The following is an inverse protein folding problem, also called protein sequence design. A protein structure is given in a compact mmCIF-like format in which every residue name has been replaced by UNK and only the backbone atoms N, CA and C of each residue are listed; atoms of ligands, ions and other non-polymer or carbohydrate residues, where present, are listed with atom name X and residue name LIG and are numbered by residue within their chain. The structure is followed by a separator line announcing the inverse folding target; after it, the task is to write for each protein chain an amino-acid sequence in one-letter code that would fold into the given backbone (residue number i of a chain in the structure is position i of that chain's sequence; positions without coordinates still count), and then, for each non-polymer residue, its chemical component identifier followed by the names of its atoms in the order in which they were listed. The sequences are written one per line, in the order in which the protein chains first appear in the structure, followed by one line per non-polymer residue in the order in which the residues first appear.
data_IF_699810007183
#
_entry.id   IF_699810007183
#
_cell.length_a   1.000
_cell.length_b   1.000
_cell.length_c   1.000
_cell.angle_alpha   90.00
_cell.angle_beta   90.00
_cell.angle_gamma   90.00
#
_symmetry.space_group_name_H-M   'P 1'
#
loop_
_entity.id
_entity.type
_entity.pdbx_description
1 polymer ?
#
# COMPACT_ATOMS: atom_id res chain seq x y z
N UNK A 1 -33.54 -13.26 52.01
CA UNK A 1 -32.60 -12.92 52.96
C UNK A 1 -31.74 -12.41 51.86
N UNK A 2 -31.13 -11.34 52.01
CA UNK A 2 -29.82 -10.47 52.92
C UNK A 2 -28.72 -11.64 52.60
N UNK A 3 -27.69 -10.92 52.42
CA UNK A 3 -26.85 -10.39 52.44
C UNK A 3 -26.18 -9.69 51.85
N UNK A 4 -25.62 -8.46 51.10
CA UNK A 4 -25.10 -6.94 51.44
C UNK A 4 -23.35 -7.40 51.45
N UNK A 5 -22.54 -6.44 50.69
CA UNK A 5 -21.19 -5.72 50.71
C UNK A 5 -20.97 -4.83 49.69
N UNK A 6 -20.77 -3.66 49.80
CA UNK A 6 -20.31 -2.62 51.21
C UNK A 6 -19.50 -1.84 50.44
N UNK A 7 -19.66 -0.48 49.51
CA UNK A 7 -18.27 0.30 50.07
C UNK A 7 -18.72 2.08 49.97
N UNK A 8 -18.31 2.36 50.84
CA UNK A 8 -18.78 3.84 51.52
C UNK A 8 -17.86 4.86 50.39
N UNK A 9 -18.26 6.14 49.98
CA UNK A 9 -17.74 7.48 49.61
C UNK A 9 -17.77 7.67 50.82
N UNK A 10 -16.78 8.26 51.24
CA UNK A 10 -16.70 9.90 53.01
C UNK A 10 -16.64 10.66 51.76
N UNK A 11 -17.56 11.85 52.15
CA UNK A 11 -17.42 12.97 52.24
C UNK A 11 -17.04 13.58 53.24
N UNK A 12 -16.05 14.99 53.22
CA UNK A 12 -15.64 15.33 54.07
C UNK A 12 -14.36 16.55 53.33
N UNK A 13 -14.15 17.92 52.91
CA UNK A 13 -15.44 19.01 53.80
C UNK A 13 -14.44 20.18 53.62
N UNK A 14 -15.17 21.16 53.21
CA UNK A 14 -14.32 23.21 53.75
C UNK A 14 -12.88 23.33 53.71
N UNK A 15 -13.09 24.36 52.89
CA UNK A 15 -12.21 25.86 53.17
C UNK A 15 -13.24 26.53 52.21
N UNK A 16 -13.22 28.28 52.71
CA UNK A 16 -13.46 29.47 52.37
C UNK A 16 -12.64 30.04 51.74
N UNK A 17 -13.31 30.93 50.51
CA UNK A 17 -12.05 31.83 50.51
C UNK A 17 -12.51 33.11 49.85
N UNK A 18 -13.48 34.33 49.98
CA UNK A 18 -13.58 35.74 49.54
C UNK A 18 -13.93 36.06 48.19
N UNK A 19 -15.12 36.37 47.97
CA UNK A 19 -15.31 37.43 46.81
C UNK A 19 -16.06 38.63 47.76
N UNK A 20 -15.99 39.64 47.16
CA UNK A 20 -16.49 41.03 47.42
C UNK A 20 -16.95 41.40 45.87
N UNK A 21 -18.12 42.05 46.20
CA UNK A 21 -18.98 42.62 44.76
C UNK A 21 -18.75 43.31 44.25
N UNK A 22 -19.88 43.70 42.71
CA UNK A 22 -19.55 45.50 42.38
C UNK A 22 -21.16 44.74 41.30
N UNK A 23 -21.68 45.69 41.16
CA UNK A 23 -23.15 45.67 40.07
C UNK A 23 -23.52 46.64 39.46
N UNK A 24 -24.32 46.01 38.62
CA UNK A 24 -25.25 46.79 37.71
C UNK A 24 -24.50 47.25 36.06
N UNK A 25 -25.20 46.75 35.01
CA UNK A 25 -26.26 47.79 34.49
C UNK A 25 -26.50 47.43 32.59
N UNK A 26 -28.00 46.35 32.69
CA UNK A 26 -28.85 46.78 31.27
C UNK A 26 -28.66 45.74 30.42
N UNK A 27 -29.10 44.94 30.11
CA UNK A 27 -30.21 44.48 28.56
C UNK A 27 -29.85 45.24 27.31
N UNK A 28 -29.45 44.23 26.36
CA UNK A 28 -30.89 44.00 25.23
C UNK A 28 -30.42 42.54 24.38
N UNK A 29 -30.83 41.88 23.86
CA UNK A 29 -30.89 40.48 23.74
C UNK A 29 -30.48 40.27 22.13
N UNK A 30 -30.21 38.89 21.95
CA UNK A 30 -29.64 38.01 20.44
C UNK A 30 -29.20 36.98 21.18
N UNK A 31 -30.00 35.68 20.34
CA UNK A 31 -30.07 34.23 20.95
C UNK A 31 -28.49 33.50 20.74
N UNK A 32 -28.53 33.08 22.09
CA UNK A 32 -27.03 32.03 21.78
C UNK A 32 -28.09 30.67 21.93
N UNK A 33 -27.51 29.56 20.86
CA UNK A 33 -27.69 28.69 20.55
C UNK A 33 -27.45 27.50 22.17
N UNK A 34 -28.31 27.01 23.00
CA UNK A 34 -27.36 26.08 23.70
C UNK A 34 -28.00 24.83 23.47
N UNK A 35 -26.63 24.32 23.07
CA UNK A 35 -26.66 22.92 22.62
C UNK A 35 -26.81 21.96 24.29
N UNK A 36 -27.57 21.21 24.74
CA UNK A 36 -27.46 20.54 25.69
C UNK A 36 -26.93 18.90 25.49
N UNK A 37 -25.79 18.81 26.61
CA UNK A 37 -25.70 17.47 26.50
C UNK A 37 -26.27 16.70 27.33
N UNK A 38 -26.89 15.69 26.22
CA UNK A 38 -27.65 14.37 26.49
C UNK A 38 -26.68 13.11 27.15
N UNK A 39 -26.85 12.89 28.69
CA UNK A 39 -26.75 11.76 28.94
C UNK A 39 -27.38 10.22 28.27
N UNK A 40 -26.64 9.77 28.20
CA UNK A 40 -27.27 8.05 27.78
C UNK A 40 -27.20 7.24 29.31
N UNK A 41 -28.18 6.56 29.58
CA UNK A 41 -27.84 5.60 30.81
C UNK A 41 -28.39 4.63 30.17
N UNK A 42 -27.42 3.42 30.70
CA UNK A 42 -27.61 2.44 29.90
C UNK A 42 -28.81 1.55 30.73
N UNK A 43 -29.88 1.16 29.94
CA UNK A 43 -31.17 0.79 31.01
C UNK A 43 -30.67 -0.86 30.50
N UNK A 44 -30.52 -1.70 31.16
CA UNK A 44 -30.75 -3.31 30.70
C UNK A 44 -31.84 -3.48 31.21
N UNK A 45 -32.56 -4.41 30.11
CA UNK A 45 -33.47 -4.97 30.63
C UNK A 45 -33.58 -6.36 29.60
N UNK A 46 -33.42 -7.67 30.34
CA UNK A 46 -33.52 -9.24 30.35
C UNK A 46 -34.57 -9.60 29.56
N UNK A 47 -34.50 -9.99 28.95
CA UNK A 47 -35.89 -10.73 28.17
C UNK A 47 -35.41 -11.68 26.51
N UNK A 48 -35.84 -13.14 26.40
CA UNK A 48 -35.30 -13.99 25.38
C UNK A 48 -35.91 -13.45 24.30
N UNK A 49 -35.52 -13.62 23.17
CA UNK A 49 -35.43 -13.56 21.68
C UNK A 49 -35.85 -14.82 20.99
N UNK A 50 -37.07 -14.78 20.47
CA UNK A 50 -37.55 -15.27 19.25
C UNK A 50 -36.68 -15.26 17.86
N UNK A 51 -36.57 -15.39 16.90
CA UNK A 51 -36.01 -15.68 15.74
C UNK A 51 -36.28 -14.02 14.89
N UNK A 52 -35.19 -14.11 13.90
CA UNK A 52 -35.54 -12.67 13.65
C UNK A 52 -36.61 -12.30 12.18
N UNK A 53 -37.57 -11.40 12.66
CA UNK A 53 -38.18 -10.55 11.72
C UNK A 53 -37.74 -9.11 11.60
N UNK A 54 -37.31 -8.66 9.96
CA UNK A 54 -36.78 -7.76 9.31
C UNK A 54 -38.13 -6.96 9.71
N UNK A 55 -37.66 -5.58 10.52
CA UNK A 55 -38.17 -4.16 10.23
C UNK A 55 -37.53 -3.05 9.29
N UNK A 56 -38.24 -2.75 8.15
CA UNK A 56 -37.86 -1.37 7.88
C UNK A 56 -38.75 -0.33 7.86
N UNK A 57 -38.22 0.97 8.45
CA UNK A 57 -38.58 2.08 8.52
C UNK A 57 -39.11 2.44 7.19
N UNK A 58 -40.24 3.05 7.48
CA UNK A 58 -40.48 3.66 6.19
C UNK A 58 -40.86 5.30 6.90
N UNK A 59 -40.75 6.15 5.82
CA UNK A 59 -40.72 7.40 5.89
C UNK A 59 -42.23 7.71 4.71
N UNK A 60 -43.34 8.34 5.38
CA UNK A 60 -44.46 8.53 4.89
C UNK A 60 -44.55 10.16 4.32
N UNK A 61 -44.41 10.49 2.91
CA UNK A 61 -45.33 11.44 2.39
C UNK A 61 -44.92 11.24 0.87
N UNK A 62 -46.26 11.48 0.09
CA UNK A 62 -46.79 11.24 -1.02
C UNK A 62 -47.26 10.12 -1.79
N UNK A 63 -48.30 10.00 -2.57
CA UNK A 63 -48.90 9.07 -2.97
C UNK A 63 -48.95 8.62 -4.25
N UNK A 64 -49.24 7.41 -5.08
CA UNK A 64 -49.27 7.06 -6.78
C UNK A 64 -48.14 7.11 -7.78
N UNK A 65 -48.17 6.20 -8.99
CA UNK A 65 -48.60 4.81 -8.88
C UNK A 65 -47.71 4.04 -9.49
N UNK A 66 -47.90 2.68 -9.45
CA UNK A 66 -46.75 1.52 -9.77
C UNK A 66 -47.06 1.57 -11.18
N UNK A 67 -45.86 1.82 -11.34
CA UNK A 67 -45.15 1.31 -12.72
C UNK A 67 -44.70 0.19 -12.71
N UNK A 68 -45.63 -0.62 -13.87
CA UNK A 68 -44.65 -1.88 -13.96
C UNK A 68 -43.45 -1.98 -14.84
N UNK A 69 -42.10 -2.72 -14.33
CA UNK A 69 -41.06 -2.64 -15.16
C UNK A 69 -41.12 -4.20 -15.46
N UNK A 70 -41.03 -4.42 -16.54
CA UNK A 70 -41.09 -5.88 -17.49
C UNK A 70 -39.51 -6.52 -17.20
N UNK A 71 -39.51 -7.55 -16.80
CA UNK A 71 -38.46 -8.66 -16.63
C UNK A 71 -37.96 -8.22 -18.00
N UNK A 72 -36.53 -7.92 -17.67
CA UNK A 72 -35.22 -7.94 -18.95
C UNK A 72 -34.83 -9.62 -18.71
N UNK A 73 -35.79 -10.05 -20.00
CA UNK A 73 -35.40 -11.26 -20.48
C UNK A 73 -33.76 -11.30 -21.05
N UNK A 74 -32.76 -12.79 -20.38
CA UNK A 74 -31.77 -12.81 -21.07
C UNK A 74 -31.60 -12.28 -22.70
N UNK A 75 -30.86 -11.28 -22.95
CA UNK A 75 -29.88 -11.36 -24.47
C UNK A 75 -28.68 -11.30 -24.03
N UNK A 76 -28.51 -12.60 -24.52
CA UNK A 76 -26.81 -13.78 -25.00
C UNK A 76 -26.63 -12.54 -26.15
N UNK A 77 -25.97 -11.16 -26.42
CA UNK A 77 -25.49 -11.14 -27.16
C UNK A 77 -24.02 -11.79 -27.76
N UNK A 78 -24.13 -12.48 -28.62
CA UNK A 78 -22.63 -13.14 -28.54
C UNK A 78 -22.32 -12.20 -29.89
N UNK A 79 -21.11 -11.31 -29.24
CA UNK A 79 -19.85 -11.02 -29.67
C UNK A 79 -19.32 -11.97 -30.28
N UNK A 80 -18.43 -11.64 -31.58
CA UNK A 80 -17.51 -12.78 -31.83
C UNK A 80 -16.68 -12.22 -31.20
N UNK A 81 -16.36 -13.04 -30.34
CA UNK A 81 -14.69 -13.61 -29.70
C UNK A 81 -13.87 -14.08 -30.60
N UNK A 82 -13.07 -12.62 -30.91
CA UNK A 82 -11.91 -12.79 -31.70
C UNK A 82 -10.71 -13.41 -30.71
N UNK A 83 -10.65 -14.49 -30.69
CA UNK A 83 -9.26 -15.01 -29.49
C UNK A 83 -8.42 -14.52 -29.65
N UNK A 84 -7.62 -12.97 -29.07
CA UNK A 84 -6.50 -12.14 -29.23
C UNK A 84 -5.42 -13.50 -28.37
N UNK A 85 -4.71 -13.82 -29.52
CA UNK A 85 -4.17 -15.32 -28.91
C UNK A 85 -3.25 -14.70 -27.50
N UNK A 86 -3.29 -15.44 -26.54
CA UNK A 86 -2.81 -15.25 -25.35
C UNK A 86 -0.88 -15.33 -25.31
N UNK A 87 -0.14 -14.68 -26.15
CA UNK A 87 1.10 -14.40 -26.40
C UNK A 87 1.51 -13.54 -25.39
N UNK A 88 1.79 -13.77 -24.11
CA UNK A 88 2.23 -13.16 -23.40
C UNK A 88 3.62 -13.21 -24.02
N UNK A 89 3.96 -11.97 -24.77
CA UNK A 89 5.37 -11.79 -24.99
C UNK A 89 6.30 -11.35 -24.11
N UNK A 90 6.38 -12.06 -23.39
CA UNK A 90 7.72 -12.38 -23.22
C UNK A 90 8.78 -12.41 -23.88
N UNK A 91 9.89 -11.54 -23.46
CA UNK A 91 11.00 -11.43 -24.24
C UNK A 91 12.01 -12.69 -24.53
N UNK A 92 11.21 -13.84 -23.98
CA UNK A 92 12.13 -15.20 -23.40
C UNK A 92 12.37 -15.63 -24.95
N UNK A 93 11.68 -15.75 -26.14
CA UNK A 93 12.33 -15.93 -27.46
C UNK A 93 12.91 -15.32 -28.15
N UNK A 94 13.07 -13.82 -28.29
CA UNK A 94 14.05 -12.80 -28.69
C UNK A 94 15.52 -12.45 -27.52
N UNK A 95 15.07 -13.15 -26.88
CA UNK A 95 16.27 -13.00 -25.66
C UNK A 95 17.00 -14.10 -25.90
N UNK A 96 16.19 -15.45 -25.97
CA UNK A 96 17.17 -16.90 -26.27
C UNK A 96 18.08 -16.38 -27.30
N UNK A 97 17.73 -15.55 -28.56
CA UNK A 97 18.56 -15.44 -30.00
C UNK A 97 20.45 -14.99 -29.03
N UNK A 98 20.25 -14.55 -28.32
CA UNK A 98 21.70 -13.81 -27.76
C UNK A 98 22.20 -14.62 -26.41
N UNK A 99 23.68 -14.84 -26.48
CA UNK A 99 24.41 -15.67 -26.11
C UNK A 99 25.04 -14.52 -24.94
N UNK A 100 25.20 -14.93 -23.82
CA UNK A 100 25.69 -13.77 -22.60
C UNK A 100 27.47 -13.76 -23.38
N UNK A 101 28.44 -12.75 -22.82
CA UNK A 101 29.90 -13.06 -22.55
C UNK A 101 30.08 -13.64 -21.11
N UNK A 102 31.21 -14.52 -21.05
CA UNK A 102 31.73 -15.38 -19.87
C UNK A 102 32.19 -14.33 -18.73
N UNK A 103 32.18 -13.43 -19.14
CA UNK A 103 33.15 -12.49 -18.14
C UNK A 103 32.18 -11.22 -17.57
N UNK A 104 30.88 -11.25 -17.95
CA UNK A 104 29.65 -10.41 -16.94
C UNK A 104 30.20 -10.23 -15.57
N UNK A 105 30.36 -8.78 -15.00
CA UNK A 105 30.30 -8.42 -13.68
C UNK A 105 28.83 -8.62 -12.95
N UNK A 106 29.40 -8.55 -11.17
CA UNK A 106 27.60 -8.91 -10.63
C UNK A 106 27.51 -7.26 -9.92
N UNK A 107 28.53 -6.67 -10.06
CA UNK A 107 28.21 -5.71 -9.18
C UNK A 107 28.46 -4.54 -10.09
N UNK A 108 27.56 -3.36 -10.05
CA UNK A 108 27.55 -2.29 -10.48
C UNK A 108 26.90 -1.06 -9.66
N UNK A 109 27.44 0.04 -10.20
CA UNK A 109 27.50 1.51 -9.40
C UNK A 109 25.92 1.86 -9.43
N UNK A 110 25.20 2.32 -8.51
CA UNK A 110 23.83 2.98 -8.61
C UNK A 110 23.70 3.82 -9.84
N UNK A 111 24.16 4.31 -9.82
CA UNK A 111 24.03 5.62 -11.20
C UNK A 111 24.19 4.78 -12.69
N UNK A 112 24.95 3.81 -12.61
CA UNK A 112 25.31 2.69 -13.83
C UNK A 112 23.76 1.82 -14.13
N UNK A 113 23.13 1.31 -12.77
CA UNK A 113 22.13 1.11 -12.47
C UNK A 113 21.02 1.79 -13.40
N UNK A 114 20.93 2.65 -12.39
CA UNK A 114 20.03 4.09 -12.84
C UNK A 114 20.07 4.35 -14.69
N UNK A 115 21.19 4.28 -15.03
CA UNK A 115 21.07 5.17 -16.51
C UNK A 115 20.79 3.71 -17.22
N UNK A 116 21.20 2.20 -16.83
CA UNK A 116 20.73 1.07 -17.97
C UNK A 116 19.01 1.24 -17.61
N UNK A 117 18.05 1.51 -16.31
CA UNK A 117 16.81 1.65 -16.38
C UNK A 117 16.43 2.50 -17.33
N UNK A 118 16.83 3.60 -17.40
CA UNK A 118 16.33 4.93 -18.51
C UNK A 118 16.65 4.83 -19.23
N UNK A 119 18.13 4.07 -20.08
CA UNK A 119 17.81 3.47 -21.34
C UNK A 119 16.50 2.82 -21.55
N UNK A 120 16.16 1.62 -21.48
CA UNK A 120 15.60 0.59 -21.18
C UNK A 120 14.61 1.32 -21.54
N UNK A 121 13.45 2.27 -20.50
CA UNK A 121 12.47 2.82 -20.67
C UNK A 121 12.38 3.37 -22.04
N UNK A 122 13.36 4.19 -22.59
CA UNK A 122 13.25 5.21 -23.59
C UNK A 122 13.19 4.38 -24.86
N UNK A 123 13.60 3.37 -24.46
CA UNK A 123 14.13 2.44 -26.08
C UNK A 123 12.59 1.98 -26.22
N UNK A 124 11.24 1.94 -25.34
CA UNK A 124 10.15 1.44 -25.48
C UNK A 124 8.93 3.02 -25.44
N UNK A 125 9.67 4.22 -25.73
CA UNK A 125 9.16 5.08 -26.08
C UNK A 125 8.69 6.23 -25.03
N UNK A 126 8.87 5.63 -23.47
CA UNK A 126 8.71 6.22 -22.59
C UNK A 126 9.89 7.46 -22.41
N UNK A 127 9.04 9.00 -21.97
CA UNK A 127 10.06 10.03 -22.28
C UNK A 127 10.81 9.96 -21.06
N UNK A 128 11.65 10.40 -20.60
CA UNK A 128 13.57 10.64 -19.52
C UNK A 128 13.32 11.12 -18.75
N UNK A 129 12.06 11.60 -18.68
CA UNK A 129 11.59 12.27 -17.16
C UNK A 129 10.88 11.12 -16.49
N UNK A 130 9.98 10.78 -16.91
CA UNK A 130 9.17 9.27 -16.42
C UNK A 130 9.81 7.91 -16.46
N UNK A 131 10.69 7.83 -17.48
CA UNK A 131 12.10 6.60 -17.53
C UNK A 131 13.15 6.68 -15.50
N UNK A 132 13.20 8.22 -15.58
CA UNK A 132 13.92 8.57 -14.69
C UNK A 132 13.23 8.30 -13.35
N UNK A 133 12.04 8.70 -13.67
CA UNK A 133 11.29 8.54 -11.89
C UNK A 133 10.91 6.91 -11.80
N UNK A 134 11.05 6.36 -12.85
CA UNK A 134 10.83 4.87 -12.59
C UNK A 134 12.17 3.99 -12.44
N UNK A 135 12.84 4.72 -12.76
CA UNK A 135 14.45 3.96 -12.15
C UNK A 135 14.94 4.28 -10.73
N UNK A 136 14.51 5.48 -10.43
CA UNK A 136 14.69 6.15 -9.21
C UNK A 136 14.17 5.11 -7.95
N UNK A 137 13.07 4.71 -8.32
CA UNK A 137 12.22 4.04 -7.34
C UNK A 137 12.88 2.85 -7.42
N UNK A 138 13.06 1.81 -8.55
CA UNK A 138 13.93 0.74 -8.79
C UNK A 138 15.07 0.19 -8.34
N UNK A 139 16.07 1.47 -8.70
CA UNK A 139 17.43 1.81 -7.55
C UNK A 139 16.94 1.75 -6.57
N UNK A 140 16.44 2.11 -5.70
CA UNK A 140 15.84 2.77 -4.11
C UNK A 140 15.36 1.77 -3.42
N UNK A 141 14.85 0.54 -4.42
CA UNK A 141 14.43 -0.69 -3.90
C UNK A 141 15.52 -1.31 -3.66
N UNK A 142 16.52 -1.60 -5.10
CA UNK A 142 17.66 -2.51 -4.72
C UNK A 142 18.90 -1.98 -3.39
N UNK A 143 18.54 -1.15 -3.44
CA UNK A 143 19.39 -0.17 -2.89
C UNK A 143 18.79 -0.67 -0.90
N UNK A 144 17.92 -0.74 -0.64
CA UNK A 144 17.14 -1.09 0.19
C UNK A 144 17.21 -2.57 1.11
N UNK A 145 17.40 -3.39 -0.39
CA UNK A 145 17.45 -4.63 -0.54
C UNK A 145 16.15 -5.57 -0.92
N UNK A 146 15.48 -4.69 -1.04
CA UNK A 146 14.37 -4.86 -1.95
C UNK A 146 14.27 -5.45 -3.60
N UNK A 147 14.96 -6.22 -3.94
CA UNK A 147 15.72 -7.15 -4.50
C UNK A 147 14.04 -7.12 -5.55
N UNK A 148 13.05 -7.83 -4.90
CA UNK A 148 11.80 -8.01 -5.59
C UNK A 148 11.00 -6.98 -6.33
N UNK A 149 11.14 -5.65 -6.13
CA UNK A 149 10.75 -4.60 -6.22
C UNK A 149 11.60 -3.57 -7.45
N UNK A 150 12.74 -3.63 -7.01
CA UNK A 150 14.06 -3.03 -8.29
C UNK A 150 14.41 -3.78 -9.57
N UNK A 151 15.72 -3.84 -9.87
CA UNK A 151 15.84 -4.18 -11.37
C UNK A 151 15.31 -5.24 -11.73
N UNK A 152 14.55 -6.36 -11.09
CA UNK A 152 13.84 -7.52 -11.49
C UNK A 152 12.69 -7.54 -12.06
N UNK A 153 12.19 -6.12 -11.81
CA UNK A 153 11.29 -5.97 -12.10
C UNK A 153 11.15 -4.54 -13.41
N UNK A 154 12.06 -4.42 -13.88
CA UNK A 154 11.72 -3.77 -14.73
C UNK A 154 11.50 -3.94 -16.48
N UNK A 155 12.05 -5.41 -16.93
CA UNK A 155 11.24 -6.27 -18.06
C UNK A 155 9.47 -5.98 -17.91
N UNK A 156 9.15 -6.12 -16.86
CA UNK A 156 7.62 -5.81 -16.61
C UNK A 156 6.87 -4.52 -17.25
N UNK A 157 7.50 -3.79 -16.89
CA UNK A 157 7.54 -2.09 -17.21
C UNK A 157 7.61 -1.98 -18.49
N UNK A 158 8.99 -2.48 -18.90
CA UNK A 158 8.86 -2.47 -20.63
C UNK A 158 7.97 -3.34 -21.15
N UNK A 159 7.82 -4.43 -20.87
CA UNK A 159 6.76 -4.79 -21.09
C UNK A 159 4.96 -4.41 -21.78
N UNK A 160 4.66 -4.07 -19.93
CA UNK A 160 3.59 -2.91 -20.21
C UNK A 160 3.53 -1.71 -20.81
N UNK A 161 4.53 -1.29 -21.07
CA UNK A 161 4.81 0.45 -22.24
C UNK A 161 4.61 -0.32 -23.29
N UNK A 162 5.73 -1.26 -24.04
CA UNK A 162 5.44 -2.20 -25.15
C UNK A 162 3.64 -2.30 -25.89
N UNK A 163 2.70 -3.34 -24.67
CA UNK A 163 1.60 -3.91 -25.04
C UNK A 163 0.61 -2.58 -24.57
N UNK A 164 1.15 -1.82 -25.03
CA UNK A 164 0.39 -0.18 -24.22
C UNK A 164 -0.59 -0.18 -23.21
N UNK A 165 -0.84 -1.98 -22.44
CA UNK A 165 -1.61 -1.34 -21.21
C UNK A 165 -0.87 -0.71 -20.07
N UNK A 166 -0.22 -0.21 -20.52
CA UNK A 166 0.68 1.46 -19.27
C UNK A 166 0.85 2.28 -20.29
N UNK A 167 0.76 3.51 -20.12
CA UNK A 167 1.12 4.91 -20.89
C UNK A 167 2.63 5.34 -20.25
N UNK A 168 3.67 4.84 -21.32
CA UNK A 168 5.27 5.50 -20.77
C UNK A 168 4.73 7.54 -20.84
N UNK A 169 3.92 7.69 -21.73
CA UNK A 169 4.07 9.55 -21.27
C UNK A 169 2.94 10.01 -21.19
N UNK A 170 2.32 9.42 -20.17
CA UNK A 170 1.34 9.74 -19.53
C UNK A 170 1.70 10.81 -18.45
N UNK A 171 0.11 12.10 -18.08
CA UNK A 171 0.79 12.90 -16.91
C UNK A 171 -0.64 12.59 -16.53
N UNK A 172 -0.58 12.85 -15.00
CA UNK A 172 -1.99 12.69 -13.68
C UNK A 172 -2.25 14.43 -13.72
N UNK A 173 -3.63 14.13 -13.57
CA UNK A 173 -4.08 14.93 -13.45
C UNK A 173 -5.36 15.34 -12.19
N UNK A 174 -5.80 16.13 -11.71
CA UNK A 174 -6.38 16.49 -10.49
C UNK A 174 -7.56 16.72 -11.31
N UNK A 175 -8.91 15.50 -10.46
CA UNK A 175 -10.25 15.66 -10.91
C UNK A 175 -10.92 15.83 -10.32
N UNK A 176 -10.84 15.96 -9.19
CA UNK A 176 -11.48 16.97 -8.08
C UNK A 176 -10.02 17.30 -6.84
N UNK A 177 -10.58 18.52 -5.97
CA UNK A 177 -9.99 19.26 -5.25
C UNK A 177 -10.55 19.60 -4.49
N UNK A 178 -10.05 19.67 -2.72
CA UNK A 178 -9.93 20.60 -1.99
C UNK A 178 -9.16 21.11 -1.34
N UNK A 179 -9.37 21.93 -0.09
CA UNK A 179 -8.40 22.08 0.83
C UNK A 179 -7.32 21.08 0.85
N UNK A 180 -7.96 20.11 1.68
CA UNK A 180 -6.82 19.48 2.30
C UNK A 180 -6.90 17.82 1.41
N UNK A 181 -7.80 17.88 0.76
CA UNK A 181 -7.95 16.57 -0.47
C UNK A 181 -7.66 16.54 -2.04
N UNK A 182 -7.44 15.42 -2.39
CA UNK A 182 -7.47 15.65 -3.73
C UNK A 182 -8.35 14.32 -4.75
N UNK A 183 -8.64 14.08 -5.83
CA UNK A 183 -8.55 13.00 -6.33
C UNK A 183 -7.86 12.89 -7.75
N UNK A 184 -6.86 12.61 -8.34
CA UNK A 184 -6.12 12.67 -9.09
C UNK A 184 -6.36 11.00 -10.27
N UNK A 185 -6.44 11.34 -11.48
CA UNK A 185 -6.57 10.56 -12.71
C UNK A 185 -5.47 10.16 -12.93
N UNK A 186 -4.71 9.07 -12.91
CA UNK A 186 -3.01 8.58 -13.76
C UNK A 186 -3.11 8.92 -14.73
N UNK A 187 -4.07 8.47 -15.62
CA UNK A 187 -4.07 8.78 -17.59
C UNK A 187 -3.15 6.94 -17.88
N UNK A 188 -3.80 5.95 -17.10
CA UNK A 188 -3.04 4.56 -17.18
C UNK A 188 -1.14 4.72 -17.11
N UNK A 189 -0.91 5.74 -16.61
CA UNK A 189 0.29 6.33 -16.36
C UNK A 189 1.04 4.79 -15.43
N UNK A 190 2.68 5.31 -15.46
CA UNK A 190 3.44 4.41 -14.63
C UNK A 190 3.48 4.86 -13.22
N UNK A 191 3.49 3.98 -12.77
CA UNK A 191 2.56 4.00 -10.91
C UNK A 191 4.01 4.99 -10.03
N UNK A 192 5.23 5.33 -10.62
CA UNK A 192 6.27 6.10 -9.91
C UNK A 192 5.90 7.39 -10.48
N UNK A 193 5.57 7.98 -11.90
CA UNK A 193 4.89 9.05 -12.48
C UNK A 193 3.80 9.62 -11.68
N UNK A 194 2.91 8.82 -11.82
CA UNK A 194 1.47 9.25 -10.54
C UNK A 194 2.02 9.36 -9.40
N UNK A 195 2.62 8.49 -8.63
CA UNK A 195 2.83 8.48 -7.42
C UNK A 195 3.52 9.65 -6.90
N UNK A 196 4.70 9.66 -7.89
CA UNK A 196 5.39 11.20 -7.29
C UNK A 196 4.59 12.26 -7.22
N UNK A 197 3.55 12.51 -8.36
CA UNK A 197 2.99 13.89 -8.21
C UNK A 197 2.10 14.02 -7.23
N UNK A 198 1.05 12.66 -7.01
CA UNK A 198 0.29 12.48 -5.69
C UNK A 198 0.76 12.71 -4.42
N UNK A 199 2.36 11.99 -4.32
CA UNK A 199 2.68 12.85 -3.03
C UNK A 199 3.50 13.92 -2.88
N UNK A 200 3.46 14.54 -4.10
CA UNK A 200 4.41 16.18 -3.98
C UNK A 200 3.03 16.74 -3.56
N UNK A 201 1.31 16.66 -4.10
CA UNK A 201 0.72 17.23 -3.90
C UNK A 201 0.07 16.72 -2.51
N UNK A 202 0.23 16.01 -1.91
CA UNK A 202 0.27 15.92 -0.37
C UNK A 202 0.52 16.26 0.46
N UNK A 203 2.15 16.53 0.22
CA UNK A 203 2.97 17.36 0.57
C UNK A 203 2.41 19.22 0.83
N UNK A 204 2.26 19.29 -0.24
CA UNK A 204 2.29 20.45 -0.51
C UNK A 204 0.65 21.43 0.58
N UNK A 205 -0.35 20.29 0.17
CA UNK A 205 -1.59 20.64 1.14
C UNK A 205 -1.12 20.27 2.62
N UNK A 206 -0.70 19.34 3.27
CA UNK A 206 -0.12 19.25 4.54
C UNK A 206 0.56 20.47 5.21
N UNK A 207 1.17 21.31 4.09
CA UNK A 207 2.48 22.21 4.89
C UNK A 207 1.40 23.36 4.91
N UNK A 208 -0.42 23.69 4.32
CA UNK A 208 -1.02 24.39 4.67
C UNK A 208 -2.13 23.94 5.77
N UNK A 209 -2.33 22.58 5.50
CA UNK A 209 -3.56 22.51 6.66
C UNK A 209 -3.15 21.57 7.33
N UNK A 210 -2.42 21.50 7.88
CA UNK A 210 -1.52 19.86 8.56
C UNK A 210 -2.02 18.56 7.76
N UNK A 211 -2.41 18.64 7.20
CA UNK A 211 -3.01 16.91 6.19
C UNK A 211 -2.81 17.19 4.80
N UNK A 212 -2.78 16.10 4.10
CA UNK A 212 -2.36 16.61 2.58
C UNK A 212 -3.41 14.91 2.63
N UNK A 213 -4.47 14.82 2.07
CA UNK A 213 -4.99 13.43 1.79
C UNK A 213 -5.40 12.84 -0.42
N UNK A 214 -4.68 12.48 -0.87
CA UNK A 214 -4.76 12.29 -2.52
C UNK A 214 -4.84 10.85 -2.81
N UNK A 215 -6.23 10.21 -3.19
CA UNK A 215 -6.32 9.38 -3.81
C UNK A 215 -5.94 9.06 -5.39
N UNK A 216 -5.71 8.34 -6.11
CA UNK A 216 -6.02 8.18 -7.45
C UNK A 216 -6.41 6.79 -7.73
N UNK A 217 -6.29 6.76 -9.43
CA UNK A 217 -7.34 5.55 -10.30
C UNK A 217 -6.58 5.75 -11.84
N UNK A 218 -6.43 4.98 -12.65
CA UNK A 218 -5.78 4.86 -13.35
C UNK A 218 -4.21 4.86 -13.66
N UNK A 219 -3.92 4.11 -12.21
CA UNK A 219 -2.44 4.00 -12.05
C UNK A 219 -2.36 2.61 -12.61
N UNK A 220 -0.59 2.21 -12.74
CA UNK A 220 -0.04 0.79 -12.74
C UNK A 220 1.03 0.66 -11.69
N UNK A 221 1.99 -0.33 -11.46
CA UNK A 221 2.78 -0.73 -10.91
C UNK A 221 3.44 0.01 -10.14
N UNK A 222 4.21 0.63 -8.98
CA UNK A 222 4.68 2.02 -8.60
C UNK A 222 6.30 1.41 -7.42
N UNK A 223 6.35 0.19 -7.83
CA UNK A 223 7.81 0.04 -6.94
C UNK A 223 7.27 0.00 -5.63
N UNK A 224 8.34 0.09 -4.56
CA UNK A 224 8.09 -0.02 -3.14
C UNK A 224 7.15 1.10 -2.52
N UNK A 225 6.28 0.71 -1.80
CA UNK A 225 5.31 2.21 -1.11
C UNK A 225 6.06 3.08 -0.24
N UNK A 226 7.22 2.61 0.64
CA UNK A 226 7.78 3.16 1.20
C UNK A 226 8.59 4.44 0.82
N UNK A 227 9.07 4.40 -0.90
CA UNK A 227 9.49 5.50 -1.64
C UNK A 227 9.09 6.67 -1.64
N UNK A 228 7.24 6.95 -1.58
CA UNK A 228 6.15 7.82 -1.54
C UNK A 228 6.34 8.43 -0.09
N UNK A 229 6.15 7.38 0.95
CA UNK A 229 6.54 7.75 2.52
C UNK A 229 7.41 8.63 2.82
N UNK A 230 9.05 8.13 2.50
CA UNK A 230 9.90 8.72 2.63
C UNK A 230 10.06 10.73 2.25
N UNK A 231 9.36 10.32 0.58
CA UNK A 231 9.30 11.59 0.43
C UNK A 231 8.68 12.83 1.11
N UNK A 232 7.69 12.27 2.07
CA UNK A 232 7.07 13.34 3.18
C UNK A 232 8.01 13.28 4.15
N UNK A 233 8.81 12.99 4.75
CA UNK A 233 9.40 12.45 5.88
C UNK A 233 10.52 13.25 5.46
N UNK A 234 11.10 13.53 4.58
CA UNK A 234 12.13 14.53 4.07
C UNK A 234 11.95 16.05 4.01
N UNK A 235 10.80 16.20 3.87
CA UNK A 235 10.35 17.47 4.21
C UNK A 235 9.87 17.43 5.60
N UNK A 236 9.66 16.97 6.61
CA UNK A 236 10.00 17.04 8.17
C UNK A 236 8.36 16.42 8.19
N UNK A 237 7.80 15.89 7.30
CA UNK A 237 6.15 15.28 7.77
C UNK A 237 5.93 13.46 7.95
N UNK A 238 4.99 13.58 8.84
CA UNK A 238 5.03 11.95 8.46
C UNK A 238 4.24 12.12 6.97
N UNK A 239 4.58 10.73 6.06
CA UNK A 239 4.36 9.86 4.90
C UNK A 239 3.48 9.04 5.32
N UNK A 240 2.33 8.70 4.28
CA UNK A 240 1.68 7.19 4.29
C UNK A 240 1.70 6.66 2.71
N UNK A 241 1.71 5.50 2.10
CA UNK A 241 1.60 5.37 0.84
C UNK A 241 0.52 4.00 1.03
N UNK A 242 -0.67 3.72 -0.28
CA UNK A 242 -0.85 2.79 -0.40
C UNK A 242 -1.30 2.18 -1.43
N UNK A 243 -1.12 0.90 -1.62
CA UNK A 243 -1.84 0.80 -3.58
C UNK A 243 -2.60 -0.94 -3.29
N UNK A 244 -3.51 -1.32 -4.02
CA UNK A 244 -4.07 -2.58 -4.21
C UNK A 244 -3.48 -2.90 -5.54
N UNK A 245 -3.52 -4.29 -5.14
CA UNK A 245 -2.80 -5.01 -6.91
C UNK A 245 -3.34 -6.07 -7.29
N UNK A 246 -2.89 -6.84 -8.11
CA UNK A 246 -3.96 -8.04 -8.85
C UNK A 246 -3.81 -8.88 -7.86
N UNK A 247 -5.18 -9.51 -7.52
CA UNK A 247 -5.33 -10.53 -6.67
C UNK A 247 -4.88 -11.78 -6.36
N UNK A 248 -3.99 -11.83 -5.36
CA UNK A 248 -2.89 -12.85 -5.22
C UNK A 248 -3.50 -13.42 -3.52
N UNK A 249 -4.31 -12.37 -2.56
CA UNK A 249 -4.42 -12.93 -1.48
C UNK A 249 -5.77 -13.68 -1.45
N UNK A 250 -5.97 -14.93 -0.37
CA UNK A 250 -7.47 -15.01 0.02
C UNK A 250 -7.83 -14.69 0.85
N UNK A 251 -9.26 -13.79 0.88
CA UNK A 251 -9.76 -13.70 1.97
C UNK A 251 -9.82 -14.73 3.37
N UNK A 252 -9.80 -14.39 4.72
CA UNK A 252 -9.43 -15.57 5.79
C UNK A 252 -10.60 -16.50 5.49
N UNK A 253 -10.74 -17.62 5.58
CA UNK A 253 -11.44 -18.99 5.42
C UNK A 253 -11.95 -19.28 4.17
N UNK A 254 -11.48 -18.16 2.87
CA UNK A 254 -11.78 -18.51 1.92
C UNK A 254 -10.69 -19.10 0.71
N UNK A 255 -11.24 -19.87 -0.15
CA UNK A 255 -10.25 -20.74 -1.17
C UNK A 255 -9.43 -20.32 -2.32
N UNK A 256 -9.81 -18.90 -2.26
CA UNK A 256 -9.36 -18.45 -3.63
C UNK A 256 -9.26 -16.99 -3.46
N UNK A 257 -7.80 -16.54 -3.97
CA UNK A 257 -7.57 -14.87 -3.89
C UNK A 257 -8.17 -14.54 -4.34
N UNK A 258 -9.30 -13.10 -3.72
CA UNK A 258 -9.64 -12.09 -4.24
C UNK A 258 -9.19 -10.88 -4.07
N UNK A 259 -8.03 -10.28 -3.25
CA UNK A 259 -7.62 -9.15 -2.63
C UNK A 259 -6.04 -8.93 -3.39
N UNK A 260 -5.10 -7.89 -3.03
CA UNK A 260 -3.95 -8.27 -3.71
C UNK A 260 -3.26 -8.02 -2.64
N UNK A 261 -1.83 -8.29 -2.58
CA UNK A 261 -0.68 -7.97 -1.50
C UNK A 261 -0.93 -6.62 -1.02
N UNK A 262 -1.25 -6.00 -1.37
CA UNK A 262 -1.97 -4.58 -0.96
C UNK A 262 -0.89 -3.82 0.07
N UNK A 263 0.07 -3.54 -0.16
CA UNK A 263 0.75 -2.58 0.90
C UNK A 263 0.34 -1.65 1.73
N UNK A 264 1.01 -1.57 2.64
CA UNK A 264 0.88 0.28 3.62
C UNK A 264 2.43 0.46 3.55
N UNK A 265 2.80 1.74 3.56
CA UNK A 265 4.00 2.17 4.16
C UNK A 265 3.77 3.25 5.16
N UNK A 266 4.22 3.75 5.90
CA UNK A 266 4.15 4.67 6.99
C UNK A 266 5.86 5.20 7.26
N UNK A 267 5.91 6.56 7.10
CA UNK A 267 7.47 6.86 7.64
C UNK A 267 6.84 8.74 8.41
N UNK A 268 7.86 8.53 9.62
CA UNK A 268 7.71 9.57 10.52
C UNK A 268 9.47 10.01 10.58
N UNK A 269 9.40 11.21 10.75
CA UNK A 269 10.62 12.12 11.26
C UNK A 269 10.83 11.78 12.25
N UNK A 270 12.38 11.22 12.80
CA UNK A 270 12.86 11.89 13.79
C UNK A 270 14.19 12.22 14.50
N UNK A 271 14.92 12.83 15.51
CA UNK A 271 16.14 13.92 15.56
C UNK A 271 17.03 13.36 15.04
N UNK A 272 17.92 14.16 14.68
CA UNK A 272 19.24 13.99 14.14
C UNK A 272 19.35 13.31 12.55
N UNK A 273 17.97 13.20 11.95
CA UNK A 273 17.83 12.29 10.47
C UNK A 273 17.55 10.99 10.47
N UNK A 274 17.30 10.60 12.01
CA UNK A 274 16.66 9.54 11.60
C UNK A 274 14.94 9.46 10.83
N UNK A 275 15.04 8.02 11.14
CA UNK A 275 13.19 7.90 10.54
C UNK A 275 12.94 6.66 11.03
N UNK A 276 11.35 6.78 11.52
CA UNK A 276 10.47 5.32 11.71
C UNK A 276 10.29 5.19 9.80
N UNK A 277 10.60 4.01 9.47
CA UNK A 277 9.51 3.47 8.31
C UNK A 277 9.33 2.45 7.89
N UNK A 278 7.95 2.21 8.24
CA UNK A 278 7.21 0.57 7.78
C UNK A 278 6.53 0.82 6.55
N UNK A 279 6.89 -0.59 5.39
CA UNK A 279 6.72 -0.32 4.31
C UNK A 279 6.90 -2.29 4.06
N UNK A 280 5.28 -2.83 4.10
CA UNK A 280 4.87 -3.53 4.02
C UNK A 280 3.54 -4.34 3.38
N UNK A 281 3.66 -5.73 2.95
CA UNK A 281 2.48 -5.66 2.25
C UNK A 281 1.95 -6.74 3.33
N UNK A 282 0.00 -6.27 3.09
CA UNK A 282 -0.66 -7.49 3.94
C UNK A 282 -1.01 -8.75 4.07
N UNK A 283 0.32 -9.29 3.58
CA UNK A 283 0.37 -10.32 2.95
C UNK A 283 1.32 -11.21 4.01
N UNK A 284 1.33 -12.49 4.37
CA UNK A 284 2.62 -13.17 4.89
C UNK A 284 3.80 -13.03 4.57
N UNK A 285 4.00 -13.22 2.95
CA UNK A 285 5.13 -13.38 2.15
C UNK A 285 4.93 -12.69 0.60
N UNK A 286 5.89 -11.96 0.25
CA UNK A 286 5.83 -11.93 -1.28
C UNK A 286 5.99 -12.63 -2.41
N UNK A 287 5.42 -12.85 -3.49
CA UNK A 287 5.33 -13.78 -4.14
C UNK A 287 6.44 -14.08 -5.09
N UNK A 288 7.52 -12.81 -4.76
CA UNK A 288 8.64 -13.24 -5.19
C UNK A 288 9.32 -13.88 -4.53
N UNK A 289 9.20 -13.99 -3.24
CA UNK A 289 10.01 -14.86 -2.28
C UNK A 289 9.34 -16.84 -2.54
N UNK A 290 8.09 -16.58 -2.77
CA UNK A 290 7.74 -18.34 -2.72
C UNK A 290 8.27 -18.47 -4.16
N UNK A 291 8.60 -17.66 -5.60
CA UNK A 291 9.49 -17.89 -6.51
C UNK A 291 10.66 -18.18 -6.53
N UNK A 292 11.51 -17.91 -5.32
CA UNK A 292 12.97 -18.08 -4.77
C UNK A 292 12.62 -19.38 -4.31
N UNK A 293 11.93 -19.91 -3.70
CA UNK A 293 11.94 -21.45 -3.01
C UNK A 293 11.02 -22.19 -3.48
N UNK A 294 10.86 -22.11 -4.62
CA UNK A 294 10.41 -22.87 -5.88
C UNK A 294 11.65 -23.24 -6.77
N UNK A 295 13.12 -21.73 -7.09
CA UNK A 295 13.73 -22.11 -7.95
C UNK A 295 15.01 -23.08 -7.34
N UNK A 296 15.02 -23.03 -5.80
CA UNK A 296 15.51 -23.35 -4.96
C UNK A 296 15.07 -25.07 -4.49
N UNK A 297 14.06 -25.57 -5.52
CA UNK A 297 13.22 -26.54 -4.85
C UNK A 297 13.32 -26.70 -3.44
N UNK A 298 12.91 -25.88 -2.91
CA UNK A 298 12.96 -25.69 -1.23
C UNK A 298 11.20 -25.73 -1.00
N UNK A 299 10.57 -26.32 0.05
CA UNK A 299 9.39 -25.95 0.69
C UNK A 299 9.34 -24.91 1.11
N UNK A 300 8.27 -23.96 1.44
CA UNK A 300 7.54 -22.73 1.65
C UNK A 300 7.89 -23.05 3.16
N UNK A 301 7.71 -21.97 3.86
CA UNK A 301 7.12 -22.36 5.56
C UNK A 301 5.34 -22.18 5.54
N UNK A 302 5.07 -22.93 6.34
CA UNK A 302 3.42 -23.07 6.88
C UNK A 302 2.53 -21.96 6.58
N UNK A 303 1.67 -21.47 6.55
CA UNK A 303 0.95 -20.46 6.78
C UNK A 303 1.50 -19.41 5.62
N UNK A 304 2.20 -19.40 4.57
CA UNK A 304 2.36 -19.15 3.50
C UNK A 304 1.71 -19.11 2.39
N UNK A 305 1.28 -19.95 2.16
CA UNK A 305 0.12 -20.18 1.00
C UNK A 305 -0.96 -21.63 0.88
N UNK A 306 -1.94 -21.20 0.25
CA UNK A 306 -3.09 -22.05 0.11
C UNK A 306 -2.40 -22.96 -1.36
N UNK A 307 -3.14 -24.11 -1.43
CA UNK A 307 -3.41 -24.48 -2.72
C UNK A 307 -4.16 -24.58 -3.68
N UNK A 308 -4.37 -25.39 -4.94
CA UNK A 308 -6.10 -25.24 -5.60
C UNK A 308 -6.59 -25.17 -4.99
N UNK A 309 -7.15 -25.83 -3.73
CA UNK A 309 -8.26 -26.55 -2.79
C UNK A 309 -8.46 -25.92 -2.02
N UNK A 310 -7.88 -24.86 -1.70
CA UNK A 310 -7.98 -24.20 -0.09
C UNK A 310 -7.04 -24.71 0.76
N UNK A 311 -6.40 -25.51 0.83
CA UNK A 311 -5.69 -26.22 1.80
C UNK A 311 -4.46 -25.51 1.98
N UNK A 312 -3.84 -25.10 3.32
CA UNK A 312 -2.26 -24.66 3.64
C UNK A 312 -1.60 -25.81 2.80
N UNK A 313 -0.49 -25.11 1.96
CA UNK A 313 0.48 -25.74 1.77
C UNK A 313 1.76 -25.23 1.96
N UNK A 314 2.92 -26.30 1.76
CA UNK A 314 4.61 -25.92 1.62
C UNK A 314 5.22 -26.56 0.62
N UNK A 315 4.30 -26.89 -0.49
CA UNK A 315 4.99 -27.00 -1.87
C UNK A 315 4.90 -25.63 -2.69
N UNK A 316 5.68 -24.89 -3.11
CA UNK A 316 5.52 -23.42 -3.67
C UNK A 316 5.20 -23.47 -4.82
N UNK A 317 5.25 -25.14 -5.81
CA UNK A 317 4.13 -25.00 -7.17
C UNK A 317 2.92 -25.37 -6.84
N UNK A 318 2.21 -25.75 -5.60
CA UNK A 318 0.80 -25.66 -5.28
C UNK A 318 0.64 -24.12 -4.79
N UNK A 319 1.22 -23.71 -4.08
CA UNK A 319 1.16 -22.29 -3.45
C UNK A 319 0.83 -21.29 -4.76
N UNK A 320 1.57 -21.31 -5.47
CA UNK A 320 1.36 -20.33 -6.93
C UNK A 320 0.70 -20.57 -7.51
N UNK A 321 0.00 -22.07 -7.86
CA UNK A 321 -1.31 -22.14 -8.27
C UNK A 321 -2.99 -21.48 -7.77
N UNK A 322 -2.43 -21.60 -6.11
CA UNK A 322 -3.32 -21.36 -5.27
C UNK A 322 -3.16 -19.58 -4.72
N UNK A 323 -2.96 -19.42 -3.73
CA UNK A 323 -3.07 -18.39 -3.09
C UNK A 323 -1.97 -18.35 -2.20
N UNK A 324 -2.10 -16.73 -2.03
CA UNK A 324 -1.16 -16.22 -0.59
C UNK A 324 -2.33 -16.24 0.89
N UNK A 325 -1.81 -16.47 1.86
CA UNK A 325 -2.52 -15.97 3.18
C UNK A 325 -2.18 -14.46 3.53
N UNK A 326 -2.92 -13.73 4.16
CA UNK A 326 -2.68 -12.21 4.76
C UNK A 326 -1.49 -12.66 5.64
N UNK A 327 -0.99 -11.98 6.43
CA UNK A 327 -0.55 -11.36 7.47
C UNK A 327 -1.04 -11.99 8.42
N UNK A 328 -0.18 -13.07 9.45
CA UNK A 328 -0.86 -13.95 10.10
C UNK A 328 -1.22 -15.09 9.66
N UNK A 329 -1.29 -15.49 8.63
CA UNK A 329 -1.40 -16.89 7.98
C UNK A 329 -2.89 -17.59 8.07
N UNK A 330 -3.14 -18.42 8.65
CA UNK A 330 -4.39 -19.07 9.03
C UNK A 330 -4.55 -18.27 10.52
N UNK A 331 -5.69 -18.80 10.51
CA UNK A 331 -6.77 -18.38 11.36
C UNK A 331 -6.17 -18.36 12.97
N UNK A 332 -5.39 -19.57 13.41
CA UNK A 332 -4.79 -19.71 14.26
C UNK A 332 -4.16 -18.78 14.79
N UNK A 333 -3.43 -18.05 13.75
CA UNK A 333 -1.31 -16.96 13.99
C UNK A 333 -2.35 -15.95 13.90
N UNK A 334 -4.20 -15.40 13.63
CA UNK A 334 -4.77 -13.98 13.59
C UNK A 334 -4.44 -13.72 12.19
N UNK A 335 -4.28 -14.82 11.04
CA UNK A 335 -4.33 -14.01 9.91
C UNK A 335 -5.96 -12.95 9.48
N UNK A 336 -6.86 -12.98 10.37
CA UNK A 336 -7.89 -12.34 9.62
C UNK A 336 -7.45 -10.80 10.36
N UNK A 337 -6.40 -10.28 10.74
CA UNK A 337 -5.95 -9.08 11.02
C UNK A 337 -5.10 -8.81 9.41
N UNK A 338 -4.34 -9.31 9.57
CA UNK A 338 -3.89 -9.09 7.81
C UNK A 338 -4.69 -9.16 7.03
N UNK A 339 -5.71 -9.74 6.52
CA UNK A 339 -6.89 -9.61 5.36
C UNK A 339 -7.82 -8.28 6.35
N UNK A 340 -7.79 -7.75 7.42
CA UNK A 340 -8.56 -6.52 7.73
C UNK A 340 -7.79 -5.45 7.04
N UNK A 341 -6.47 -5.52 7.61
CA UNK A 341 -5.55 -4.43 6.66
C UNK A 341 -5.09 -4.49 5.37
N UNK A 342 -5.68 -5.43 4.49
CA UNK A 342 -5.60 -5.96 3.49
C UNK A 342 -6.86 -5.42 2.63
N UNK A 343 -8.01 -5.29 3.56
CA UNK A 343 -9.20 -4.47 2.95
C UNK A 343 -9.24 -3.46 3.16
N UNK A 344 -8.46 -2.63 4.61
CA UNK A 344 -8.47 -1.17 4.85
C UNK A 344 -7.98 -0.39 3.44
N UNK A 345 -7.29 -1.16 2.44
CA UNK A 345 -6.11 -0.74 1.75
C UNK A 345 -6.86 -0.57 0.61
N UNK A 346 -7.31 -1.92 0.47
CA UNK A 346 -8.46 -1.85 -0.64
C UNK A 346 -9.62 -0.91 -0.99
N UNK A 347 -10.01 -0.64 0.31
CA UNK A 347 -11.26 0.53 0.73
C UNK A 347 -10.56 1.79 -0.11
N UNK A 348 -9.53 1.91 0.57
CA UNK A 348 -8.78 3.51 -0.16
C UNK A 348 -8.18 3.86 -1.48
N UNK A 349 -7.77 2.78 -1.93
CA UNK A 349 -7.00 2.53 -2.81
C UNK A 349 -7.97 2.08 -4.28
N UNK A 350 -8.93 1.04 -3.97
CA UNK A 350 -9.74 0.84 -4.84
C UNK A 350 -11.13 1.52 -5.26
N UNK A 351 -12.16 0.98 -3.87
CA UNK A 351 -13.25 2.25 -3.90
C UNK A 351 -13.07 3.26 -3.91
N UNK A 352 -12.20 4.19 -2.73
CA UNK A 352 -12.02 5.69 -2.44
C UNK A 352 -11.93 6.16 -3.55
N UNK A 353 -10.76 5.86 -4.49
CA UNK A 353 -10.29 6.03 -5.93
C UNK A 353 -11.02 6.10 -6.89
N UNK A 354 -12.33 5.02 -7.35
CA UNK A 354 -13.12 4.52 -8.28
C UNK A 354 -11.89 3.89 -9.23
N UNK A 355 -10.99 2.88 -8.67
CA UNK A 355 -10.38 1.91 -9.75
C UNK A 355 -10.42 0.95 -9.24
N UNK A 356 -9.62 0.08 -10.31
CA UNK A 356 -10.37 -1.40 -10.08
C UNK A 356 -9.73 -1.90 -8.89
N UNK A 357 -10.51 -3.01 -8.41
CA UNK A 357 -10.60 -3.24 -7.02
C UNK A 357 -10.77 -4.99 -7.02
N UNK A 358 -10.33 -5.53 -5.74
CA UNK A 358 -10.29 -7.03 -5.45
C UNK A 358 -9.93 -8.01 -7.52
N UNK A 359 -11.00 -8.48 -7.44
CA UNK A 359 -10.82 -9.70 -8.51
C UNK A 359 -11.08 -8.81 -9.69
N UNK A 360 -11.59 -7.62 -9.98
CA UNK A 360 -11.75 -7.06 -10.80
C UNK A 360 -10.63 -6.55 -11.68
N UNK A 361 -9.40 -6.39 -11.05
CA UNK A 361 -7.86 -6.06 -11.21
C UNK A 361 -7.54 -7.31 -12.16
N UNK A 362 -7.09 -6.54 -13.11
CA UNK A 362 -5.82 -7.79 -14.11
C UNK A 362 -5.15 -8.72 -13.33
N UNK A 363 -4.97 -9.80 -13.42
CA UNK A 363 -4.11 -11.25 -13.13
C UNK A 363 -2.69 -10.61 -13.12
N UNK A 364 -1.79 -10.35 -12.29
CA UNK A 364 -0.62 -10.32 -12.03
C UNK A 364 0.45 -11.07 -13.20
N UNK A 365 1.09 -10.06 -13.88
CA UNK A 365 1.46 -10.92 -15.01
C UNK A 365 0.85 -10.29 -16.80
N UNK A 366 -0.74 -10.42 -16.68
CA UNK A 366 -1.07 -10.13 -17.99
C UNK A 366 -1.04 -9.00 -18.33
N UNK A 367 -1.15 -8.79 -19.40
CA UNK A 367 -1.02 -7.39 -20.23
C UNK A 367 -2.46 -7.53 -21.15
N UNK A 368 -3.62 -7.82 -20.59
CA UNK A 368 -4.78 -8.29 -21.52
C UNK A 368 -5.48 -6.86 -21.73
N UNK A 369 -5.57 -6.09 -20.57
CA UNK A 369 -6.31 -5.08 -20.13
C UNK A 369 -5.39 -3.88 -19.38
N UNK A 370 -5.82 -2.97 -19.15
CA UNK A 370 -4.83 -1.58 -18.04
C UNK A 370 -5.52 -2.39 -16.83
N UNK A 371 -4.43 -2.39 -15.92
CA UNK A 371 -4.56 -2.57 -14.53
C UNK A 371 -5.42 -1.68 -13.65
N UNK A 372 -5.45 -0.49 -14.05
CA UNK A 372 -6.43 0.78 -13.54
C UNK A 372 -6.17 0.30 -12.06
N UNK A 373 -4.87 0.49 -11.30
CA UNK A 373 -4.85 0.40 -10.02
C UNK A 373 -5.02 1.72 -9.33
N UNK A 374 -5.52 1.44 -7.88
CA UNK A 374 -5.92 2.60 -7.10
C UNK A 374 -4.32 3.03 -6.16
N UNK A 375 -4.61 3.81 -5.94
CA UNK A 375 -3.04 4.75 -4.84
C UNK A 375 -3.79 5.39 -3.86
N UNK A 376 -2.89 5.62 -2.79
CA UNK A 376 -3.77 6.75 -1.71
C UNK A 376 -2.38 7.32 -1.19
N UNK A 377 -2.19 8.42 -0.68
CA UNK A 377 -0.78 9.12 -0.29
C UNK A 377 -1.45 10.37 0.48
N UNK A 378 -0.51 9.86 1.82
CA UNK A 378 -1.17 11.02 2.52
C UNK A 378 0.39 11.89 3.55
N UNK A 379 0.27 13.07 3.68
CA UNK A 379 1.50 13.70 4.18
C UNK A 379 0.40 14.46 5.50
N UNK A 380 1.26 14.61 6.87
CA UNK A 380 0.87 15.14 7.87
C UNK A 380 1.57 15.79 8.51
N UNK A 381 1.62 17.23 8.80
CA UNK A 381 2.64 17.97 9.50
C UNK A 381 2.21 17.55 10.54
N UNK A 382 3.12 17.50 11.60
CA UNK A 382 3.48 17.23 13.05
C UNK A 382 3.22 18.25 14.02
N UNK A 383 3.72 19.64 13.48
CA UNK A 383 3.81 20.90 13.91
C UNK A 383 2.54 21.42 13.80
N UNK A 384 1.00 21.02 13.44
CA UNK A 384 -0.50 21.26 13.56
C UNK A 384 -0.97 20.68 14.99
N UNK A 385 0.00 19.56 15.29
CA UNK A 385 -0.42 18.88 16.90
C UNK A 385 0.38 19.32 17.72
N UNK A 386 0.27 17.70 19.14
CA UNK A 386 1.32 17.99 19.96
C UNK A 386 2.59 18.66 20.13
N UNK A 387 3.57 19.67 20.58
CA UNK A 387 5.18 19.89 20.05
C UNK A 387 5.72 18.80 20.52
N UNK A 388 7.04 18.37 20.16
CA UNK A 388 7.79 17.95 20.52
C UNK A 388 7.69 16.60 19.66
N UNK A 389 7.13 16.48 18.66
CA UNK A 389 6.89 15.22 18.19
C UNK A 389 8.09 14.34 17.72
N UNK A 390 9.50 14.61 17.17
CA UNK A 390 10.41 14.41 17.15
C UNK A 390 11.16 13.86 18.25
N UNK A 391 10.98 14.37 19.32
CA UNK A 391 12.06 13.61 20.96
C UNK A 391 11.30 12.37 20.99
N UNK A 392 9.77 12.33 20.76
CA UNK A 392 9.16 11.51 21.26
C UNK A 392 9.19 10.31 20.63
N UNK A 393 9.62 10.46 19.64
CA UNK A 393 9.43 9.67 18.56
C UNK A 393 11.49 9.29 18.46
N UNK A 394 11.99 10.02 18.57
CA UNK A 394 13.53 9.32 18.92
C UNK A 394 13.42 8.65 19.87
N UNK A 395 12.90 8.98 21.34
CA UNK A 395 12.56 8.26 22.35
C UNK A 395 11.98 6.78 22.93
N UNK A 396 11.48 6.50 21.97
CA UNK A 396 10.40 5.41 21.65
C UNK A 396 11.19 4.76 20.74
N UNK A 397 11.83 4.97 19.31
CA UNK A 397 12.47 3.96 19.15
C UNK A 397 13.84 3.40 19.56
N UNK A 398 14.57 4.49 20.26
CA UNK A 398 15.76 4.18 21.57
C UNK A 398 15.50 3.28 22.50
N UNK A 399 14.50 3.63 22.75
CA UNK A 399 14.29 2.95 24.19
C UNK A 399 13.55 1.53 23.71
N UNK A 400 12.89 0.93 22.17
CA UNK A 400 13.12 -0.22 21.46
C UNK A 400 13.99 -0.77 20.96
N UNK A 401 14.84 -0.23 20.36
CA UNK A 401 16.24 -0.61 20.11
C UNK A 401 17.20 -1.03 21.19
N UNK A 402 17.07 -0.41 22.47
CA UNK A 402 17.97 -0.56 24.04
C UNK A 402 17.14 -1.98 24.51
N UNK A 403 16.36 -1.97 24.25
CA UNK A 403 15.38 -3.21 25.04
C UNK A 403 16.62 -4.67 24.77
N UNK A 404 16.89 -5.25 26.14
CA UNK A 404 17.22 -6.91 25.58
C UNK A 404 17.02 -7.54 25.39
N UNK A 405 17.69 -8.15 23.83
CA UNK A 405 17.41 -9.09 23.13
C UNK A 405 17.12 -10.38 23.38
N UNK A 406 15.95 -10.92 23.08
CA UNK A 406 15.79 -12.40 23.69
C UNK A 406 16.99 -13.37 22.75
N UNK A 407 17.75 -12.95 21.79
CA UNK A 407 19.02 -13.78 21.21
C UNK A 407 19.74 -13.01 21.32
N UNK A 408 21.10 -13.21 21.92
CA UNK A 408 22.05 -11.75 21.74
C UNK A 408 22.35 -11.11 20.68
N UNK A 409 22.44 -12.54 19.67
CA UNK A 409 22.88 -12.55 18.14
C UNK A 409 22.19 -11.55 17.33
N UNK A 410 20.80 -11.39 17.88
CA UNK A 410 19.46 -10.32 16.97
C UNK A 410 19.17 -9.28 18.00
N UNK A 411 19.84 -8.45 17.32
CA UNK A 411 19.33 -7.31 18.67
C UNK A 411 17.95 -6.69 17.98
N UNK A 412 16.70 -6.08 18.93
CA UNK A 412 15.67 -5.18 18.13
C UNK A 412 15.66 -4.44 17.73
N UNK A 413 15.11 -4.28 16.60
CA UNK A 413 15.13 -3.21 15.43
C UNK A 413 13.95 -2.18 15.36
N UNK A 414 14.28 -0.82 15.19
CA UNK A 414 13.18 -0.27 14.48
C UNK A 414 12.78 -0.75 12.94
N UNK A 415 11.41 -0.29 12.56
CA UNK A 415 11.07 -0.38 11.23
C UNK A 415 11.84 0.55 10.33
N UNK A 416 12.98 0.37 9.28
CA UNK A 416 13.54 1.03 8.64
C UNK A 416 15.10 0.44 8.93
N UNK A 417 15.25 0.38 10.11
CA UNK A 417 16.67 0.04 10.39
C UNK A 417 17.65 -1.21 9.29
N UNK A 418 17.11 -2.48 9.12
CA UNK A 418 17.14 -3.02 8.41
C UNK A 418 17.52 -2.89 6.90
N UNK A 419 16.85 -2.08 6.51
CA UNK A 419 17.09 -0.87 4.77
C UNK A 419 17.91 -0.29 4.87
N UNK A 420 18.46 1.11 6.12
CA UNK A 420 19.30 1.79 6.29
C UNK A 420 20.48 0.68 6.63
N UNK A 421 20.48 0.19 6.93
CA UNK A 421 21.69 -1.08 6.88
C UNK A 421 22.18 -1.72 5.84
N UNK A 422 21.16 -2.17 4.70
CA UNK A 422 22.00 -2.69 3.40
C UNK A 422 22.25 -1.60 2.47
N UNK A 423 21.62 0.10 2.56
CA UNK A 423 22.28 0.72 2.15
C UNK A 423 23.46 1.62 2.25
N UNK A 424 23.84 1.29 3.70
CA UNK A 424 25.29 1.62 4.16
C UNK A 424 26.27 0.59 3.83
N UNK A 425 25.50 -0.33 3.56
CA UNK A 425 26.60 -1.87 3.05
C UNK A 425 26.84 -1.32 1.54
N UNK A 426 25.66 -0.98 0.61
CA UNK A 426 25.63 -1.04 -0.48
C UNK A 426 27.00 0.27 -0.85
N UNK A 427 26.41 1.64 -0.09
CA UNK A 427 27.91 2.75 -0.30
C UNK A 427 29.35 2.27 -0.25
N UNK A 428 29.61 1.43 1.24
CA UNK A 428 30.36 0.55 1.65
C UNK A 428 31.38 -0.56 0.38
N UNK A 429 30.43 -0.80 -0.30
CA UNK A 429 30.78 -1.19 -1.18
C UNK A 429 31.21 -0.67 -2.55
N UNK A 430 30.75 0.13 -3.04
CA UNK A 430 30.89 0.84 -4.21
C UNK A 430 29.91 0.55 -4.98
N UNK A 431 28.50 -0.28 -4.58
CA UNK A 431 27.10 -0.49 -5.78
C UNK A 431 26.65 -2.06 -5.14
N UNK A 432 25.79 -2.18 -5.79
CA UNK A 432 24.82 -3.09 -5.94
C UNK A 432 24.92 -4.50 -6.27
N UNK A 433 25.37 -5.87 -5.86
CA UNK A 433 25.61 -6.92 -6.28
C UNK A 433 24.08 -7.79 -6.68
N UNK A 434 24.33 -8.19 -7.87
CA UNK A 434 23.13 -8.80 -8.29
C UNK A 434 23.51 -10.85 -8.39
N UNK A 435 22.33 -11.45 -8.29
CA UNK A 435 22.97 -12.91 -8.81
C UNK A 435 23.07 -12.71 -10.37
N UNK A 436 24.05 -13.97 -11.23
CA UNK A 436 24.29 -13.68 -12.13
C UNK A 436 23.33 -13.80 -13.02
N UNK A 437 22.28 -15.03 -12.95
CA UNK A 437 21.19 -14.99 -13.53
C UNK A 437 20.29 -13.80 -14.19
N UNK A 438 19.84 -12.66 -13.07
CA UNK A 438 19.62 -11.37 -13.01
C UNK A 438 20.28 -10.44 -14.14
N UNK A 439 21.65 -10.00 -13.86
CA UNK A 439 22.48 -9.91 -15.10
C UNK A 439 22.48 -10.53 -16.33
N UNK A 440 22.86 -11.75 -16.29
CA UNK A 440 22.30 -12.29 -17.85
C UNK A 440 20.85 -11.61 -18.44
N UNK A 441 20.18 -12.07 -17.48
CA UNK A 441 18.58 -11.51 -18.15
C UNK A 441 18.30 -10.20 -18.71
N UNK A 442 19.22 -8.84 -17.86
CA UNK A 442 19.16 -7.61 -18.39
C UNK A 442 20.35 -7.40 -19.24
N UNK A 443 21.39 -8.44 -19.36
CA UNK A 443 22.25 -7.95 -20.41
C UNK A 443 20.99 -8.64 -21.56
N UNK A 444 20.23 -9.72 -21.78
CA UNK A 444 19.65 -10.10 -23.10
C UNK A 444 18.71 -9.23 -23.31
N UNK A 445 18.07 -8.54 -22.41
CA UNK A 445 16.87 -7.56 -22.45
C UNK A 445 17.93 -6.33 -22.98
N UNK A 446 19.02 -5.53 -23.13
CA UNK A 446 19.70 -4.82 -23.55
C UNK A 446 19.88 -4.86 -24.87
N UNK A 447 20.29 -6.36 -25.45
CA UNK A 447 20.31 -6.73 -26.44
C UNK A 447 19.14 -6.70 -27.53
N UNK A 448 17.86 -7.03 -27.09
CA UNK A 448 16.76 -7.21 -27.69
C UNK A 448 16.03 -5.92 -27.98
N UNK A 449 16.59 -4.64 -26.79
CA UNK A 449 16.02 -3.30 -26.71
C UNK A 449 17.21 -2.71 -27.87
N UNK A 450 18.20 -2.98 -28.38
CA UNK A 450 19.19 -2.18 -28.93
C UNK A 450 19.78 -1.34 -27.83
N UNK A 451 20.03 -1.46 -26.56
CA UNK A 451 20.47 -0.51 -25.69
C UNK A 451 21.61 -0.80 -25.08
N UNK A 452 22.84 0.07 -24.69
CA UNK A 452 24.16 -0.08 -24.25
C UNK A 452 24.19 -0.89 -22.46
N UNK A 453 24.41 -2.25 -22.42
CA UNK A 453 24.09 -3.49 -21.64
C UNK A 453 24.70 -2.75 -20.27
N UNK A 454 24.64 -3.03 -19.19
CA UNK A 454 25.67 -2.38 -18.18
C UNK A 454 27.19 -2.61 -17.71
N UNK A 455 28.36 -1.59 -17.14
CA UNK A 455 29.26 -1.97 -17.71
C UNK A 455 30.31 -1.98 -16.46
#
# INVERSE_FOLDING_TARGET
MLYRCGMRVLMGGSRMGKLLPYNNSRLSPTPLLLVSPCNFSLVVLGGELPAPRCYYASCSYCAAPVLNVPRCSTLQSSLPTRSISTMATNFTEEKAKYTPPDNLKTKYTVDEIHRYMVDCMMAVGTPRQHAAALADVLVAADNRGHYSHGLNRLEMYVNDVKQKVCDGGAVPSITKESVSTALVHGNNGLGPVVGNFCIDLAIKKAKETGIGWVCTRGSNHYGIAGWYALRATREGLLGMSFTNTSPLVAPTRAKKAALGTNPLALSAPAKNGDSFVLDMATCVVAVGKMEVERRKEKPIPEGWALDKDGNPTTDPEEGIKGALMPLGGPELHSGYKGYGLGMLVEIFCGILSGGQYGPNVRRWMNTDREADLGQCFVAIDPAFFAPGFEDRMSDLMDYCRGMEPADAEKPVLAAGDPERSHINKVNREGGITYHINQITDSWRLAKVLGVQPMQ
#
